data_IF_651229072007
#
_entry.id   IF_651229072007
#
_cell.length_a   1.000
_cell.length_b   1.000
_cell.length_c   1.000
_cell.angle_alpha   90.00
_cell.angle_beta   90.00
_cell.angle_gamma   90.00
#
_symmetry.space_group_name_H-M   'P 1'
#
loop_
_entity.id
_entity.type
_entity.pdbx_description
1 polymer ?
#
# COMPACT_ATOMS: atom_id res chain seq x y z
N UNK A 1 8.50 5.21 -20.29
CA UNK A 1 7.61 5.40 -19.33
C UNK A 1 6.43 4.46 -19.67
N UNK A 2 6.41 3.44 -18.58
CA UNK A 2 5.29 2.84 -18.50
C UNK A 2 4.79 2.96 -17.80
N UNK A 3 3.47 2.94 -18.50
CA UNK A 3 1.94 4.02 -18.23
C UNK A 3 1.26 2.69 -17.17
N UNK A 4 1.15 2.89 -15.59
CA UNK A 4 0.58 2.48 -14.68
C UNK A 4 -0.44 1.23 -15.44
N UNK A 5 -0.77 0.29 -14.38
CA UNK A 5 -1.76 -0.68 -14.37
C UNK A 5 -2.92 -0.45 -15.32
N UNK A 6 -3.32 -0.43 -16.87
CA UNK A 6 -4.69 -0.72 -17.39
C UNK A 6 -5.30 -1.17 -17.06
N UNK A 7 -5.45 -2.02 -16.20
CA UNK A 7 -6.83 -3.25 -16.32
C UNK A 7 -6.80 -3.62 -14.39
N UNK A 8 -8.05 -3.95 -13.94
CA UNK A 8 -7.78 -4.62 -12.87
C UNK A 8 -6.90 -5.96 -12.82
N UNK A 9 -6.81 -7.28 -13.66
CA UNK A 9 -5.74 -7.67 -12.87
C UNK A 9 -4.37 -7.28 -13.28
N UNK A 10 -3.72 -6.54 -13.92
CA UNK A 10 -2.76 -6.09 -14.00
C UNK A 10 -2.16 -5.14 -12.88
N UNK A 11 -3.51 -4.92 -12.17
CA UNK A 11 -3.24 -3.65 -10.78
C UNK A 11 -3.45 -4.78 -9.71
N UNK A 12 -3.81 -5.84 -9.72
CA UNK A 12 -3.96 -7.18 -8.94
C UNK A 12 -2.16 -7.36 -8.34
N UNK A 13 -1.72 -7.95 -9.86
CA UNK A 13 -0.32 -8.30 -10.10
C UNK A 13 0.72 -7.36 -9.30
N UNK A 14 0.50 -6.09 -9.49
CA UNK A 14 1.38 -5.31 -9.26
C UNK A 14 0.90 -4.52 -7.69
N UNK A 15 -0.18 -5.26 -6.90
CA UNK A 15 -0.47 -4.25 -5.71
C UNK A 15 0.00 -5.95 -4.96
N UNK A 16 -0.04 -7.16 -5.29
CA UNK A 16 0.66 -8.38 -4.97
C UNK A 16 1.93 -8.39 -4.99
N UNK A 17 3.02 -7.58 -5.80
CA UNK A 17 4.43 -7.36 -5.56
C UNK A 17 4.88 -6.35 -4.85
N UNK A 18 3.79 -5.61 -3.69
CA UNK A 18 3.65 -5.07 -2.93
C UNK A 18 3.75 -5.15 -1.44
N UNK A 19 2.32 -6.17 -1.37
CA UNK A 19 1.84 -7.40 -0.28
C UNK A 19 3.34 -7.64 -0.22
N UNK A 20 4.04 -8.57 -1.05
CA UNK A 20 5.60 -9.16 -0.58
C UNK A 20 6.29 -8.62 -0.15
N UNK A 21 6.61 -7.77 -0.57
CA UNK A 21 7.91 -6.93 -0.58
C UNK A 21 7.66 -6.03 1.13
N UNK A 22 6.51 -6.05 1.78
CA UNK A 22 6.30 -4.72 2.29
C UNK A 22 5.19 -5.04 3.25
N UNK A 23 4.00 -4.96 2.58
CA UNK A 23 2.94 -5.16 2.86
C UNK A 23 2.40 -5.83 4.10
N UNK A 24 2.20 -7.41 3.10
CA UNK A 24 2.34 -8.20 4.73
C UNK A 24 2.92 -8.30 5.84
N UNK A 25 4.10 -8.22 5.88
CA UNK A 25 4.98 -7.89 7.12
C UNK A 25 4.49 -6.50 7.87
N UNK A 26 4.00 -5.86 7.35
CA UNK A 26 3.48 -4.50 7.61
C UNK A 26 2.03 -4.50 8.39
N UNK A 27 1.15 -5.37 8.02
CA UNK A 27 0.28 -5.68 8.65
C UNK A 27 0.07 -6.66 9.33
N UNK A 28 0.80 -7.96 9.17
CA UNK A 28 1.32 -8.42 10.37
C UNK A 28 1.65 -7.85 11.77
N UNK A 29 2.83 -6.72 11.43
CA UNK A 29 2.76 -6.03 12.85
C UNK A 29 2.21 -5.25 13.43
N UNK A 30 1.39 -4.69 12.43
CA UNK A 30 0.00 -3.61 12.85
C UNK A 30 -0.89 -4.23 13.40
N UNK A 31 -1.01 -5.73 13.09
CA UNK A 31 -1.85 -6.28 13.99
C UNK A 31 -0.90 -7.07 15.34
N UNK A 32 -0.03 -6.84 15.54
CA UNK A 32 0.50 -7.13 16.78
C UNK A 32 1.05 -6.08 17.65
N UNK A 33 0.71 -4.82 17.01
CA UNK A 33 1.08 -3.75 17.86
C UNK A 33 0.06 -2.46 17.53
N UNK A 34 -0.94 -2.59 18.57
CA UNK A 34 -1.65 -1.18 18.64
C UNK A 34 -0.92 0.03 18.20
N UNK A 35 -0.01 0.74 19.00
CA UNK A 35 0.72 1.72 18.09
C UNK A 35 1.33 1.56 16.74
N UNK A 36 1.54 0.49 16.31
CA UNK A 36 2.01 0.11 14.70
C UNK A 36 0.96 0.60 14.07
N UNK A 37 -0.62 -0.40 14.72
CA UNK A 37 -2.07 0.27 13.88
C UNK A 37 -2.18 1.36 13.92
N UNK A 38 -2.18 2.03 14.57
CA UNK A 38 -2.39 3.63 14.66
C UNK A 38 -1.70 4.10 13.51
N UNK A 39 -0.30 3.69 12.91
CA UNK A 39 0.53 4.12 12.14
C UNK A 39 -0.15 4.07 10.89
N UNK A 40 -0.39 2.37 10.79
CA UNK A 40 -0.87 1.84 9.48
C UNK A 40 -2.61 3.05 9.38
N UNK A 41 -3.48 3.55 10.33
CA UNK A 41 -4.92 4.01 10.30
C UNK A 41 -4.57 5.62 9.79
N UNK A 42 -3.32 6.13 10.50
CA UNK A 42 -2.70 7.28 9.53
C UNK A 42 -2.12 7.62 8.05
N UNK A 43 -1.98 6.40 7.74
CA UNK A 43 -1.00 6.00 6.21
C UNK A 43 -2.11 5.67 5.50
N UNK A 44 -3.51 4.82 6.09
CA UNK A 44 -4.51 4.82 5.10
C UNK A 44 -5.38 6.13 5.10
N UNK A 45 -5.39 6.83 6.00
CA UNK A 45 -6.25 8.04 5.94
C UNK A 45 -5.38 8.88 4.45
N UNK A 46 -4.28 9.01 5.04
CA UNK A 46 -3.21 10.04 3.56
C UNK A 46 -3.20 9.44 2.74
N UNK A 47 -3.57 8.35 2.05
CA UNK A 47 -3.57 7.80 0.86
C UNK A 47 -4.81 7.81 0.44
N UNK A 48 -6.00 7.93 1.48
CA UNK A 48 -7.19 8.20 0.90
C UNK A 48 -7.81 9.40 0.42
N UNK A 49 -7.23 10.30 1.17
CA UNK A 49 -6.96 12.35 1.10
C UNK A 49 -6.26 12.31 -0.16
N UNK A 50 -4.72 11.60 -0.49
CA UNK A 50 -4.18 11.76 -1.96
C UNK A 50 -4.69 11.24 -3.24
N UNK A 51 -5.89 10.51 -2.68
CA UNK A 51 -6.50 10.29 -3.99
C UNK A 51 -7.85 10.94 -4.00
N UNK A 52 -9.20 10.63 -3.53
CA UNK A 52 -10.23 10.84 -3.32
C UNK A 52 -10.84 10.34 -1.50
N UNK A 53 -10.97 11.24 -1.02
CA UNK A 53 -11.25 10.82 0.76
C UNK A 53 -12.84 10.74 0.52
N UNK A 54 -13.77 10.73 -0.56
CA UNK A 54 -15.51 10.63 -0.85
C UNK A 54 -15.64 9.54 -1.16
N UNK A 55 -14.59 8.79 -1.86
CA UNK A 55 -14.92 7.28 -2.14
C UNK A 55 -13.88 6.14 -2.24
N UNK A 56 -14.33 4.76 -2.25
CA UNK A 56 -12.81 3.62 -2.16
C UNK A 56 -12.43 3.58 -3.59
N UNK A 57 -10.94 3.88 -3.70
CA UNK A 57 -10.30 3.83 -4.89
C UNK A 57 -10.25 2.56 -5.38
N UNK A 58 -10.45 2.65 -6.64
CA UNK A 58 -10.20 1.12 -7.61
C UNK A 58 -8.72 0.70 -7.61
N UNK A 59 -8.88 -0.42 -7.51
CA UNK A 59 -6.90 -1.08 -7.69
C UNK A 59 -6.11 -0.38 -8.88
N UNK A 60 -6.99 -0.46 -9.90
CA UNK A 60 -6.18 0.49 -10.84
C UNK A 60 -5.10 1.65 -10.12
N UNK A 61 -6.00 2.65 -9.58
CA UNK A 61 -5.79 4.02 -8.92
C UNK A 61 -4.72 3.14 -7.39
N UNK A 62 -5.14 2.66 -6.57
CA UNK A 62 -4.08 2.24 -5.64
C UNK A 62 -2.93 1.91 -6.26
N UNK A 63 -2.38 1.18 -7.35
CA UNK A 63 -1.29 0.39 -8.02
C UNK A 63 -0.80 1.30 -8.62
N UNK A 64 -1.58 2.11 -9.37
CA UNK A 64 -1.24 3.36 -10.09
C UNK A 64 -0.47 4.56 -9.02
N UNK A 65 -0.72 5.07 -7.78
CA UNK A 65 -0.83 5.45 -6.66
C UNK A 65 0.61 5.03 -6.07
N UNK A 66 0.99 3.65 -5.88
CA UNK A 66 2.02 2.88 -5.69
C UNK A 66 3.10 2.92 -6.10
N UNK A 67 3.40 2.61 -7.58
CA UNK A 67 4.16 2.78 -8.69
C UNK A 67 4.89 3.89 -8.82
N UNK A 68 3.44 5.17 -8.63
CA UNK A 68 4.11 6.07 -8.60
C UNK A 68 4.92 6.64 -7.14
N UNK A 69 4.50 6.70 -6.69
CA UNK A 69 5.29 6.76 -5.02
C UNK A 69 6.70 6.48 -4.97
N UNK A 70 6.87 4.83 -5.33
CA UNK A 70 8.10 4.52 -5.21
C UNK A 70 8.97 4.73 -6.38
N UNK A 71 8.08 5.03 -7.36
CA UNK A 71 9.38 5.62 -8.36
C UNK A 71 9.95 6.72 -8.44
N UNK A 72 9.13 7.50 -7.83
CA UNK A 72 9.47 9.14 -7.44
C UNK A 72 10.25 9.00 -6.23
N UNK A 73 10.24 8.02 -5.14
CA UNK A 73 11.04 8.00 -4.37
C UNK A 73 12.17 7.15 -4.61
N UNK A 74 12.32 6.16 -5.31
CA UNK A 74 13.75 6.01 -5.72
C UNK A 74 14.44 6.61 -6.76
N UNK A 75 13.65 8.02 -6.93
CA UNK A 75 14.31 8.88 -8.00
C UNK A 75 15.22 9.42 -6.74
N UNK A 76 14.50 9.60 -5.91
CA UNK A 76 15.20 10.28 -4.73
C UNK A 76 16.53 9.81 -3.61
N UNK A 77 16.35 8.05 -3.89
CA UNK A 77 17.46 7.71 -3.37
C UNK A 77 16.70 6.73 -1.86
N UNK A 78 15.66 6.76 -2.17
CA UNK A 78 15.13 5.79 -1.18
C UNK A 78 14.83 4.40 -2.06
N UNK A 79 14.95 3.17 -0.66
CA UNK A 79 14.95 2.02 -0.94
C UNK A 79 13.98 0.80 -0.29
N UNK A 80 13.82 -0.06 -0.74
CA UNK A 80 12.65 -0.74 -0.42
C UNK A 80 13.28 -1.41 0.66
N UNK A 81 12.69 -0.94 2.08
CA UNK A 81 13.10 -1.95 3.47
C UNK A 81 13.04 -3.51 3.32
N UNK A 82 13.98 -3.98 3.83
CA UNK A 82 14.09 -5.88 4.05
C UNK A 82 12.98 -5.40 4.89
N UNK A 83 11.66 -6.27 4.47
CA UNK A 83 10.70 -6.69 5.49
C UNK A 83 10.98 -7.88 7.13
N UNK A 84 12.41 -8.19 6.97
CA UNK A 84 12.46 -9.33 7.93
C UNK A 84 13.61 -8.22 9.09
N UNK A 85 14.00 -6.87 8.71
CA UNK A 85 14.64 -6.19 9.22
C UNK A 85 14.38 -5.16 9.94
N UNK A 86 13.34 -4.71 9.01
CA UNK A 86 12.56 -3.42 8.93
C UNK A 86 11.66 -3.44 11.00
N UNK A 87 12.12 -1.88 11.44
CA UNK A 87 11.54 -1.50 12.19
C UNK A 87 10.42 -1.02 12.58
N UNK A 88 9.06 -1.57 12.49
CA UNK A 88 8.16 -1.13 11.90
C UNK A 88 7.32 0.21 13.04
N UNK A 89 7.79 0.21 14.17
CA UNK A 89 7.30 1.33 14.82
C UNK A 89 8.81 3.12 14.40
N UNK A 90 9.49 2.60 13.33
CA UNK A 90 10.32 3.31 13.07
C UNK A 90 10.74 3.69 11.26
N UNK A 91 9.74 3.20 10.63
CA UNK A 91 9.71 2.84 9.35
C UNK A 91 8.92 4.05 8.48
N UNK A 92 9.82 4.79 7.79
CA UNK A 92 9.22 5.92 6.83
C UNK A 92 7.83 6.12 6.46
N UNK A 93 7.79 6.97 5.87
CA UNK A 93 6.50 6.96 5.11
C UNK A 93 5.91 7.16 4.23
N UNK A 94 7.15 6.58 3.05
CA UNK A 94 7.14 5.73 2.09
C UNK A 94 6.54 4.55 2.22
N UNK A 95 7.27 3.88 3.18
CA UNK A 95 6.68 2.00 3.53
C UNK A 95 5.70 2.52 4.31
N UNK A 96 5.22 3.22 5.00
CA UNK A 96 3.87 2.79 5.64
C UNK A 96 2.79 3.18 4.96
N UNK A 97 3.03 4.61 3.34
CA UNK A 97 1.74 4.37 2.30
C UNK A 97 2.10 2.95 1.46
N UNK A 98 2.59 2.59 1.22
CA UNK A 98 2.52 1.20 0.51
C UNK A 98 2.16 0.09 1.13
N UNK A 99 2.18 -0.15 2.34
CA UNK A 99 1.68 -0.67 3.49
C UNK A 99 -0.45 -0.35 3.34
N UNK A 100 -0.36 0.61 3.92
CA UNK A 100 -1.75 0.86 3.42
C UNK A 100 -2.41 1.13 2.04
N UNK A 101 -1.47 1.17 0.94
CA UNK A 101 -2.08 0.78 -0.42
C UNK A 101 -2.44 -0.78 -0.32
N UNK A 102 -1.79 -1.58 0.43
CA UNK A 102 -1.78 -3.16 0.11
C UNK A 102 -3.17 -3.21 1.15
N UNK A 103 -3.56 -2.55 2.53
CA UNK A 103 -4.43 -2.69 3.29
C UNK A 103 -5.80 -2.43 2.51
N UNK A 104 -5.60 -0.91 1.62
CA UNK A 104 -7.05 -0.78 0.95
C UNK A 104 -7.34 -1.40 -0.11
N UNK A 105 -6.36 -2.42 -0.74
CA UNK A 105 -6.67 -3.38 -1.89
C UNK A 105 -7.05 -4.38 -1.49
N UNK A 106 -6.33 -4.92 -0.26
CA UNK A 106 -7.03 -6.02 0.18
C UNK A 106 -8.99 -6.02 0.96
N UNK A 107 -9.07 -4.78 1.53
CA UNK A 107 -10.55 -4.03 1.58
C UNK A 107 -11.18 -3.96 0.42
N UNK A 108 -10.89 -3.49 -0.87
CA UNK A 108 -11.45 -3.74 -2.09
C UNK A 108 -12.13 -5.25 -2.42
N UNK A 109 -10.92 -5.81 -2.44
CA UNK A 109 -10.80 -7.59 -2.82
C UNK A 109 -11.76 -8.46 -2.09
N UNK A 110 -11.99 -8.42 -0.95
CA UNK A 110 -12.47 -8.74 0.89
C UNK A 110 -14.57 -8.51 -0.01
N UNK A 111 -14.26 -7.10 -0.43
CA UNK A 111 -15.87 -7.21 -0.96
C UNK A 111 -16.22 -7.51 -2.23
N UNK A 112 -15.67 -7.69 -3.05
CA UNK A 112 -15.89 -7.87 -4.59
C UNK A 112 -16.57 -9.77 -4.41
N UNK A 113 -15.99 -10.31 -3.75
CA UNK A 113 -15.66 -11.84 -3.05
C UNK A 113 -16.91 -12.02 -2.10
N UNK A 114 -17.90 -11.16 -1.57
CA UNK A 114 -18.82 -10.90 -1.17
C UNK A 114 -20.21 -10.57 -1.69
N UNK A 115 -19.82 -9.70 -2.93
CA UNK A 115 -20.67 -9.26 -4.15
C UNK A 115 -20.85 -10.19 -4.63
N UNK A 116 -19.98 -11.67 -4.83
CA UNK A 116 -20.33 -12.22 -5.98
C UNK A 116 -21.09 -13.90 -5.87
#
# INVERSE_FOLDING_TARGET
MDHGPTSPELARQVLDRYARAVGDAGRAAAAADPGVAAMLDQATATVGDALDPNRRPPLVELASYADGLTDRATSLGWRMPDPMTVDWRRADQITWRLVAVCELATAVQDEDVTAA
#
